data_IF_311235782504
#
_entry.id   IF_311235782504
#
_cell.length_a   1.000
_cell.length_b   1.000
_cell.length_c   1.000
_cell.angle_alpha   90.00
_cell.angle_beta   90.00
_cell.angle_gamma   90.00
#
_symmetry.space_group_name_H-M   'P 1'
#
loop_
_entity.id
_entity.type
_entity.pdbx_description
1 polymer ?
#
# COMPACT_ATOMS: atom_id res chain seq x y z
N UNK A 1 4.10 -17.17 -16.49
CA UNK A 1 3.84 -15.87 -16.78
C UNK A 1 2.89 -15.16 -16.40
N UNK A 2 3.35 -14.01 -15.31
CA UNK A 2 2.38 -13.29 -14.12
C UNK A 2 1.12 -12.72 -14.92
N UNK A 3 1.71 -12.05 -16.40
CA UNK A 3 0.48 -11.23 -17.20
C UNK A 3 0.19 -12.32 -18.27
N UNK A 4 0.48 -13.28 -18.81
CA UNK A 4 -0.07 -14.28 -19.90
C UNK A 4 0.20 -13.65 -21.03
N UNK A 5 0.89 -12.79 -20.90
CA UNK A 5 1.86 -12.12 -22.18
C UNK A 5 3.02 -12.03 -22.61
N UNK A 6 3.36 -12.56 -24.33
CA UNK A 6 4.44 -12.63 -25.24
C UNK A 6 5.13 -11.49 -24.82
N UNK A 7 6.63 -11.75 -25.09
CA UNK A 7 7.36 -10.16 -24.39
C UNK A 7 7.50 -9.68 -25.51
N UNK A 8 7.38 -9.99 -26.63
CA UNK A 8 7.51 -9.75 -28.04
C UNK A 8 6.47 -8.90 -28.39
N UNK A 9 5.12 -9.32 -28.38
CA UNK A 9 4.06 -8.03 -28.30
C UNK A 9 4.09 -7.24 -27.38
N UNK A 10 4.52 -7.18 -25.99
CA UNK A 10 4.75 -6.12 -24.65
C UNK A 10 6.05 -4.88 -25.44
N UNK A 11 6.99 -6.00 -26.27
CA UNK A 11 8.14 -4.75 -26.41
C UNK A 11 7.50 -3.80 -27.43
N UNK A 12 6.86 -4.56 -28.63
CA UNK A 12 6.74 -3.98 -29.82
C UNK A 12 5.79 -2.71 -29.35
N UNK A 13 4.28 -2.90 -28.66
CA UNK A 13 2.90 -2.15 -27.51
C UNK A 13 4.49 -0.93 -27.27
N UNK A 14 5.35 -1.06 -26.66
CA UNK A 14 6.36 -0.34 -25.64
C UNK A 14 6.91 0.62 -26.85
N UNK A 15 7.25 0.32 -27.91
CA UNK A 15 7.91 0.60 -29.29
C UNK A 15 7.09 2.30 -29.74
N UNK A 16 5.90 1.82 -29.87
CA UNK A 16 5.17 2.56 -30.69
C UNK A 16 4.96 3.16 -29.44
N UNK A 17 4.34 3.19 -28.62
CA UNK A 17 3.64 3.81 -27.68
C UNK A 17 4.64 5.24 -27.23
N UNK A 18 6.14 4.61 -27.01
CA UNK A 18 7.42 5.54 -26.78
C UNK A 18 7.70 6.69 -27.78
N UNK A 19 7.10 6.25 -28.91
CA UNK A 19 6.85 7.14 -30.40
C UNK A 19 5.88 8.34 -29.98
N UNK A 20 5.12 7.72 -29.61
CA UNK A 20 3.91 8.34 -29.23
C UNK A 20 3.68 9.67 -28.11
N UNK A 21 4.68 9.62 -27.46
CA UNK A 21 4.72 10.22 -25.68
C UNK A 21 5.91 11.28 -26.04
N UNK A 22 5.84 12.34 -26.01
CA UNK A 22 6.63 13.25 -25.38
C UNK A 22 7.50 13.39 -24.56
N UNK A 23 8.82 13.89 -24.81
CA UNK A 23 10.03 13.05 -23.32
C UNK A 23 9.44 13.76 -21.93
N UNK A 24 8.50 14.49 -21.63
CA UNK A 24 7.87 14.99 -20.45
C UNK A 24 6.39 14.56 -20.45
N UNK A 25 5.62 13.27 -19.91
CA UNK A 25 4.44 12.87 -19.69
C UNK A 25 3.57 13.21 -18.57
N UNK A 26 2.75 13.41 -18.54
CA UNK A 26 1.73 13.41 -17.06
C UNK A 26 0.95 11.87 -16.99
N UNK A 27 0.59 11.43 -16.03
CA UNK A 27 -0.20 10.36 -16.01
C UNK A 27 -1.55 10.57 -16.46
N UNK A 28 -1.84 11.64 -16.94
CA UNK A 28 -2.92 11.94 -17.26
C UNK A 28 -2.79 11.91 -18.72
N UNK A 29 -2.03 12.39 -19.66
CA UNK A 29 -1.02 12.00 -20.81
C UNK A 29 -0.96 10.66 -21.25
N UNK A 30 -0.22 10.04 -20.88
CA UNK A 30 -0.18 8.14 -20.60
C UNK A 30 -1.93 7.60 -20.66
N UNK A 31 -2.57 7.55 -20.05
CA UNK A 31 -3.72 7.12 -19.94
C UNK A 31 -4.76 7.84 -21.06
N UNK A 32 -4.71 8.67 -21.69
CA UNK A 32 -5.50 9.30 -22.85
C UNK A 32 -4.45 8.81 -24.49
N UNK A 33 -3.26 8.52 -23.67
CA UNK A 33 -2.40 7.81 -25.41
C UNK A 33 -2.79 6.80 -25.01
N UNK A 34 -3.07 5.81 -23.97
CA UNK A 34 -3.30 4.34 -23.62
C UNK A 34 -4.25 3.76 -23.84
N UNK A 35 -4.53 3.60 -24.89
CA UNK A 35 -6.19 3.33 -25.18
C UNK A 35 -6.25 1.24 -25.32
N UNK A 36 -6.98 1.65 -24.73
CA UNK A 36 -7.63 -0.06 -23.81
C UNK A 36 -7.66 -1.35 -24.89
N UNK A 37 -8.37 -0.75 -26.31
CA UNK A 37 -8.41 -1.95 -27.11
C UNK A 37 -6.94 -1.91 -28.29
N UNK A 38 -5.91 -0.62 -28.00
CA UNK A 38 -4.77 -0.46 -28.99
C UNK A 38 -3.74 -0.85 -28.33
N UNK A 39 -3.51 -0.71 -26.96
CA UNK A 39 -2.43 -1.25 -26.21
C UNK A 39 -2.79 -1.92 -24.86
N UNK A 40 -3.32 -3.42 -25.11
CA UNK A 40 -3.61 -3.47 -24.13
C UNK A 40 -3.36 -4.86 -22.94
N UNK A 41 -2.10 -4.57 -23.21
CA UNK A 41 -1.11 -5.35 -22.56
C UNK A 41 -0.24 -4.70 -21.59
N UNK A 42 0.12 -2.84 -22.57
CA UNK A 42 0.70 -1.92 -21.53
C UNK A 42 -0.52 -1.18 -20.70
N UNK A 43 -1.38 -1.25 -20.99
CA UNK A 43 -2.82 -0.94 -20.41
C UNK A 43 -2.74 -1.21 -18.91
N UNK A 44 -2.84 -2.73 -19.19
CA UNK A 44 -3.03 -3.78 -17.65
C UNK A 44 -1.53 -3.71 -16.95
N UNK A 45 -0.40 -3.04 -17.46
CA UNK A 45 1.27 -2.91 -16.84
C UNK A 45 0.95 -1.51 -16.11
N UNK A 46 0.44 -0.39 -16.94
CA UNK A 46 0.08 0.60 -15.90
C UNK A 46 -0.99 0.37 -14.94
N UNK A 47 -1.59 0.02 -15.07
CA UNK A 47 -3.20 -0.42 -14.15
C UNK A 47 -2.13 -0.99 -12.81
N UNK A 48 -1.63 -2.20 -13.47
CA UNK A 48 -0.75 -2.72 -12.16
C UNK A 48 0.43 -1.93 -11.43
N UNK A 49 0.93 -0.98 -12.24
CA UNK A 49 1.68 -0.47 -11.60
C UNK A 49 1.56 1.01 -10.83
N UNK A 50 0.09 1.32 -11.31
CA UNK A 50 -0.66 2.58 -10.04
C UNK A 50 -1.25 1.67 -9.06
N UNK A 51 -1.82 0.27 -9.19
CA UNK A 51 -2.02 -0.26 -7.92
C UNK A 51 -1.15 -1.14 -6.87
N UNK A 52 -0.03 -1.21 -7.50
CA UNK A 52 1.37 -1.36 -6.66
C UNK A 52 1.80 0.16 -6.42
N UNK A 53 2.01 0.29 -5.62
CA UNK A 53 2.08 2.14 -5.00
C UNK A 53 3.93 2.19 -5.44
N UNK A 54 3.92 2.98 -7.14
CA UNK A 54 4.85 3.44 -7.10
C UNK A 54 5.16 4.34 -6.41
N UNK A 55 4.49 5.07 -5.98
CA UNK A 55 4.81 5.89 -4.77
C UNK A 55 5.69 5.34 -3.72
N UNK A 56 7.10 5.18 -3.74
CA UNK A 56 7.98 4.84 -2.32
C UNK A 56 7.79 5.59 -1.03
N UNK A 57 6.77 6.60 -1.37
CA UNK A 57 6.26 7.66 -0.12
C UNK A 57 5.57 7.51 0.22
N UNK A 58 4.59 6.39 0.21
CA UNK A 58 3.62 5.32 1.40
C UNK A 58 4.68 4.41 1.32
N UNK A 59 5.08 4.04 1.03
CA UNK A 59 5.63 2.64 1.60
C UNK A 59 6.53 3.00 2.53
N UNK A 60 7.78 3.78 2.28
CA UNK A 60 8.42 5.15 3.59
C UNK A 60 8.11 5.54 4.44
N UNK A 61 6.81 6.09 4.44
CA UNK A 61 5.77 6.11 5.47
C UNK A 61 5.44 5.42 6.46
N UNK A 62 5.04 4.42 5.89
CA UNK A 62 4.56 2.99 6.71
C UNK A 62 5.83 2.63 7.16
N UNK A 63 7.40 2.55 6.54
CA UNK A 63 8.11 1.94 7.03
C UNK A 63 8.77 2.68 8.50
N UNK A 64 8.51 3.74 8.48
CA UNK A 64 9.16 5.11 9.30
C UNK A 64 7.99 4.89 10.36
N UNK A 65 6.54 4.97 10.27
CA UNK A 65 6.04 4.58 11.48
C UNK A 65 6.14 3.22 12.31
N UNK A 66 6.35 2.20 11.27
CA UNK A 66 6.83 0.87 11.74
C UNK A 66 8.13 1.06 12.72
N UNK A 67 8.98 1.36 12.16
CA UNK A 67 10.06 1.99 12.85
C UNK A 67 10.19 2.42 14.34
N UNK A 68 9.00 3.41 14.34
CA UNK A 68 9.06 4.16 15.61
C UNK A 68 8.17 3.47 16.43
N UNK A 69 7.57 2.46 15.96
CA UNK A 69 6.89 1.15 17.06
C UNK A 69 8.06 0.63 17.29
N UNK A 70 8.56 -0.50 16.68
CA UNK A 70 9.72 -1.33 17.00
C UNK A 70 10.91 -0.69 16.85
N UNK A 71 11.37 0.11 18.11
CA UNK A 71 12.67 0.67 18.70
C UNK A 71 13.61 -0.18 19.68
N UNK A 72 14.59 0.55 19.39
CA UNK A 72 15.54 -0.88 20.59
C UNK A 72 14.99 -1.11 21.66
N UNK A 73 14.00 -0.25 22.61
CA UNK A 73 13.84 -0.56 23.69
C UNK A 73 12.85 -1.66 23.88
N UNK A 74 12.26 -1.62 22.11
CA UNK A 74 11.11 -2.66 22.44
C UNK A 74 11.21 -3.88 21.88
N UNK A 75 12.28 -4.58 21.57
CA UNK A 75 13.09 -5.33 20.84
C UNK A 75 12.21 -6.84 20.85
N UNK A 76 11.76 -7.12 22.37
CA UNK A 76 10.71 -7.98 22.74
C UNK A 76 9.76 -8.22 22.45
N UNK A 77 9.18 -7.66 21.89
CA UNK A 77 7.65 -7.37 21.21
C UNK A 77 7.37 -8.26 20.62
N UNK A 78 6.26 -9.29 20.68
CA UNK A 78 5.62 -10.36 20.24
C UNK A 78 5.46 -9.92 18.55
N UNK A 79 5.37 -10.65 17.50
CA UNK A 79 5.12 -9.98 16.28
C UNK A 79 3.70 -9.76 16.46
N UNK A 80 2.60 -10.26 16.76
CA UNK A 80 0.88 -10.03 16.94
C UNK A 80 1.06 -8.59 17.36
N UNK A 81 1.65 -8.55 18.51
CA UNK A 81 1.43 -7.01 18.54
C UNK A 81 1.51 -5.60 18.05
N UNK A 82 3.05 -6.31 18.02
CA UNK A 82 3.58 -5.39 16.27
C UNK A 82 2.70 -5.13 15.34
N UNK A 83 2.76 -6.48 15.07
CA UNK A 83 1.12 -6.20 13.59
C UNK A 83 -0.27 -5.23 13.72
N UNK A 84 -0.79 -5.49 14.92
CA UNK A 84 -1.81 -5.04 15.35
C UNK A 84 -1.75 -3.48 15.87
N UNK A 85 -0.81 -3.07 16.55
CA UNK A 85 -0.51 -1.76 16.64
C UNK A 85 0.55 -0.85 14.97
N UNK A 86 1.09 -1.29 14.31
CA UNK A 86 0.99 -0.84 13.16
C UNK A 86 0.13 -0.42 12.11
N UNK A 87 -0.66 -1.35 12.13
CA UNK A 87 -2.32 -1.36 11.36
C UNK A 87 -2.93 -0.13 12.05
N UNK A 88 -3.15 0.10 13.80
CA UNK A 88 -3.15 0.97 13.91
C UNK A 88 -2.86 2.15 13.60
N UNK A 89 -1.95 2.44 13.62
CA UNK A 89 -1.04 3.46 13.19
C UNK A 89 -0.70 3.99 12.19
N UNK A 90 -0.71 3.06 11.25
CA UNK A 90 -1.09 3.24 9.68
C UNK A 90 -2.44 4.47 9.45
N UNK A 91 -3.38 3.32 9.76
CA UNK A 91 -4.72 3.74 10.05
C UNK A 91 -5.49 4.60 10.77
N UNK A 92 -4.29 5.85 11.27
CA UNK A 92 -4.64 6.46 12.31
C UNK A 92 -5.72 7.74 12.22
N UNK A 93 -6.22 7.81 10.90
CA UNK A 93 -7.43 8.67 10.68
C UNK A 93 -8.35 7.90 10.97
N UNK A 94 -8.41 7.01 10.57
CA UNK A 94 -9.76 6.01 10.79
C UNK A 94 -9.27 5.75 12.00
N UNK A 95 -8.14 5.43 13.17
CA UNK A 95 -8.26 5.38 14.26
C UNK A 95 -9.20 6.53 15.56
N UNK A 96 -8.60 7.76 14.68
CA UNK A 96 -8.61 9.20 15.14
C UNK A 96 -10.48 9.71 15.35
N UNK A 97 -11.28 8.87 14.58
CA UNK A 97 -12.95 9.00 14.66
C UNK A 97 -13.35 8.02 15.73
N UNK A 98 -12.52 6.92 16.20
CA UNK A 98 -13.11 6.20 17.57
C UNK A 98 -12.92 7.19 18.85
N UNK A 99 -14.38 7.39 19.40
CA UNK A 99 -14.27 7.85 21.10
C UNK A 99 -13.46 7.06 21.62
N UNK A 100 -12.53 7.40 22.54
CA UNK A 100 -11.84 7.05 23.62
C UNK A 100 -12.57 6.29 24.50
N UNK A 101 -13.74 6.99 24.82
CA UNK A 101 -14.61 6.84 26.33
C UNK A 101 -15.17 5.53 25.65
N UNK A 102 -15.73 5.32 24.35
CA UNK A 102 -16.34 3.96 23.82
C UNK A 102 -14.78 2.50 24.42
N UNK A 103 -13.76 2.76 23.68
CA UNK A 103 -12.73 2.04 24.22
C UNK A 103 -12.24 1.82 25.10
N UNK A 104 -12.46 2.82 26.33
CA UNK A 104 -12.03 2.63 27.77
C UNK A 104 -13.35 2.01 28.22
N UNK A 105 -14.56 1.90 27.86
CA UNK A 105 -15.76 1.53 28.61
C UNK A 105 -15.46 -0.49 28.15
N UNK A 106 -15.48 -0.42 26.94
CA UNK A 106 -15.15 -1.94 26.36
C UNK A 106 -14.07 -2.53 27.08
N UNK A 107 -12.68 -1.77 27.31
CA UNK A 107 -11.70 -2.72 28.21
C UNK A 107 -12.40 -2.61 29.74
N UNK A 108 -13.04 -1.91 30.16
CA UNK A 108 -13.62 -2.00 31.57
C UNK A 108 -14.40 -3.57 32.03
N UNK A 109 -15.42 -3.67 30.80
CA UNK A 109 -15.79 -4.66 30.69
C UNK A 109 -15.12 -6.13 30.71
N UNK A 110 -13.82 -5.95 29.97
CA UNK A 110 -13.37 -7.56 30.29
C UNK A 110 -11.93 -7.06 31.71
N UNK A 111 -12.64 -8.81 32.19
CA UNK A 111 -11.93 -9.06 33.32
C UNK A 111 -10.62 -8.88 33.18
N UNK A 112 -9.65 -8.33 34.21
CA UNK A 112 -7.87 -8.73 34.02
C UNK A 112 -7.68 -9.10 35.49
N UNK A 113 -8.81 -9.98 35.95
CA UNK A 113 -8.47 -10.50 37.20
C UNK A 113 -7.20 -11.67 36.53
N UNK A 114 -6.02 -11.88 36.89
CA UNK A 114 -4.90 -12.92 36.78
C UNK A 114 -5.93 -13.60 37.82
N UNK A 115 -6.05 -14.96 37.48
CA UNK A 115 -6.58 -15.97 38.40
C UNK A 115 -5.02 -16.25 39.07
N UNK A 116 -4.58 -15.98 40.56
CA UNK A 116 -3.81 -16.08 41.25
C UNK A 116 -4.06 -17.39 42.13
N UNK A 117 -3.58 -18.38 41.68
CA UNK A 117 -3.41 -19.94 42.25
C UNK A 117 -3.09 -19.58 43.40
#
# INVERSE_FOLDING_TARGET
NVLGTSYESLKAEMMVLKNCLAKNYLIEDLMNACNPSVYPNVFKLIQVAITIPISSATCERSFSSMRRIKNWLRTSMVQSRFTNLSSLYIERELTNGLKNENIIDKFAKKSRKLDLL
#
